data_IF_055854730309
#
_entry.id   IF_055854730309
#
_cell.length_a   1.000
_cell.length_b   1.000
_cell.length_c   1.000
_cell.angle_alpha   90.00
_cell.angle_beta   90.00
_cell.angle_gamma   90.00
#
_symmetry.space_group_name_H-M   'P 1'
#
loop_
_entity.id
_entity.type
_entity.pdbx_description
1 polymer ?
#
# COMPACT_ATOMS: atom_id res chain seq x y z
N UNK A 1 15.93 1.81 -5.98
CA UNK A 1 15.71 1.41 -7.38
C UNK A 1 15.48 2.73 -8.32
N UNK A 2 15.36 2.08 -9.30
CA UNK A 2 15.78 3.29 -10.39
C UNK A 2 14.71 4.87 -10.46
N UNK A 3 14.54 5.56 -10.76
CA UNK A 3 13.31 6.30 -10.64
C UNK A 3 12.48 6.24 -11.84
N UNK A 4 13.21 6.68 -13.30
CA UNK A 4 12.85 6.11 -15.03
C UNK A 4 11.62 4.83 -14.60
N UNK A 5 12.47 3.81 -14.47
CA UNK A 5 11.84 2.85 -14.65
C UNK A 5 10.34 2.69 -13.49
N UNK A 6 10.41 3.27 -12.40
CA UNK A 6 8.87 3.25 -11.78
C UNK A 6 8.49 4.26 -12.09
N UNK A 7 8.50 5.43 -12.54
CA UNK A 7 7.61 6.32 -13.41
C UNK A 7 6.86 5.81 -14.23
N UNK A 8 7.70 4.96 -15.37
CA UNK A 8 7.04 4.48 -16.19
C UNK A 8 6.11 3.32 -15.98
N UNK A 9 5.72 2.61 -14.85
CA UNK A 9 4.89 1.84 -13.78
C UNK A 9 3.38 3.02 -13.33
N UNK A 10 3.79 4.25 -13.33
CA UNK A 10 2.53 5.07 -12.92
C UNK A 10 1.15 4.94 -13.72
N UNK A 11 0.24 4.79 -12.66
CA UNK A 11 -0.99 4.92 -13.10
C UNK A 11 -1.54 2.91 -13.54
N UNK A 12 -0.24 2.25 -13.34
CA UNK A 12 -0.44 0.47 -13.19
C UNK A 12 -0.35 0.51 -12.11
N UNK A 13 -1.70 -0.94 -11.68
CA UNK A 13 -1.42 -2.00 -10.91
C UNK A 13 -0.31 -2.67 -11.18
N UNK A 14 0.58 -2.59 -9.72
CA UNK A 14 1.57 -3.52 -9.66
C UNK A 14 1.69 -4.21 -8.29
N UNK A 15 2.85 -5.41 -8.37
CA UNK A 15 2.63 -5.98 -6.77
C UNK A 15 4.07 -5.57 -6.52
N UNK A 16 4.28 -5.42 -5.64
CA UNK A 16 5.63 -4.83 -4.66
C UNK A 16 5.72 -5.89 -3.68
N UNK A 17 7.05 -6.59 -4.19
CA UNK A 17 7.89 -7.38 -3.89
C UNK A 17 6.68 -8.87 -3.92
N UNK A 18 7.00 -9.55 -4.99
CA UNK A 18 6.77 -10.86 -5.99
C UNK A 18 6.03 -11.87 -4.80
N UNK A 19 6.52 -12.12 -3.78
CA UNK A 19 5.74 -12.80 -2.26
C UNK A 19 6.11 -12.14 -1.10
N UNK A 20 5.45 -12.56 0.07
CA UNK A 20 6.11 -12.71 1.29
C UNK A 20 5.43 -11.70 1.96
N UNK A 21 5.34 -11.65 3.86
CA UNK A 21 4.46 -10.85 4.27
C UNK A 21 4.61 -9.47 4.09
N UNK A 22 5.19 -8.69 3.61
CA UNK A 22 5.42 -7.41 3.62
C UNK A 22 4.79 -7.09 1.82
N UNK A 23 4.37 -8.24 0.81
CA UNK A 23 4.15 -7.88 -0.64
C UNK A 23 2.56 -7.63 -0.61
N UNK A 24 2.66 -6.62 -1.66
CA UNK A 24 0.98 -5.63 -1.15
C UNK A 24 0.88 -5.33 -3.10
N UNK A 25 -0.54 -5.31 -3.04
CA UNK A 25 -1.34 -5.22 -4.82
C UNK A 25 -1.60 -3.95 -4.77
N UNK A 26 -1.59 -2.81 -5.33
CA UNK A 26 -1.94 -1.91 -5.63
C UNK A 26 -1.18 -1.18 -6.90
N UNK A 27 -1.64 0.37 -7.13
CA UNK A 27 -2.13 0.84 -8.35
C UNK A 27 -0.96 1.90 -7.41
N UNK A 28 0.07 2.31 -8.72
CA UNK A 28 1.11 3.03 -8.34
C UNK A 28 0.71 4.69 -8.80
N UNK A 29 1.09 5.45 -7.72
CA UNK A 29 0.53 7.05 -7.91
C UNK A 29 1.37 8.15 -8.31
N UNK A 30 2.48 7.76 -7.66
CA UNK A 30 3.90 8.31 -7.57
C UNK A 30 4.76 8.21 -7.25
N UNK A 31 6.02 8.77 -8.04
CA UNK A 31 7.37 8.43 -8.12
C UNK A 31 8.51 9.26 -7.55
N UNK A 32 9.08 9.54 -6.65
CA UNK A 32 9.92 10.13 -6.30
C UNK A 32 11.99 9.44 -6.58
N UNK A 33 12.50 10.40 -5.71
CA UNK A 33 13.87 9.75 -6.10
C UNK A 33 14.37 8.38 -4.96
N UNK A 34 13.84 8.78 -4.16
CA UNK A 34 13.58 7.59 -2.45
C UNK A 34 12.53 7.14 -2.57
N UNK A 35 11.18 7.32 -2.73
CA UNK A 35 10.02 7.05 -2.51
C UNK A 35 8.87 6.69 -3.79
N UNK A 36 7.79 6.08 -3.44
CA UNK A 36 6.98 5.81 -4.41
C UNK A 36 5.54 5.79 -3.43
N UNK A 37 4.50 6.21 -4.39
CA UNK A 37 3.06 6.15 -4.02
C UNK A 37 2.27 5.14 -4.21
N UNK A 38 1.92 4.07 -3.44
CA UNK A 38 0.75 2.64 -3.59
C UNK A 38 -0.40 3.32 -3.18
N UNK A 39 -1.35 3.45 -3.93
CA UNK A 39 -3.10 3.25 -3.58
C UNK A 39 -3.78 1.86 -3.44
N UNK A 40 -3.39 1.00 -2.29
CA UNK A 40 -4.07 -0.23 -2.05
C UNK A 40 -5.63 -0.44 -1.68
N UNK A 41 -5.87 -1.85 -1.92
CA UNK A 41 -7.16 -1.44 -1.37
C UNK A 41 -7.63 -1.90 0.15
N UNK A 42 -6.35 -2.68 0.95
CA UNK A 42 -6.65 -3.13 2.07
C UNK A 42 -6.09 -1.80 3.43
N UNK A 43 -4.63 -0.98 2.76
CA UNK A 43 -4.27 -0.08 3.66
C UNK A 43 -4.56 1.47 3.00
N UNK A 44 -5.26 1.89 1.48
CA UNK A 44 -5.19 3.19 0.95
C UNK A 44 -3.81 3.40 0.83
N UNK A 45 -3.38 4.54 0.97
CA UNK A 45 -1.98 5.73 0.68
C UNK A 45 -1.19 5.18 1.36
N UNK A 46 -0.39 4.02 0.59
CA UNK A 46 0.99 3.71 1.24
C UNK A 46 2.52 4.38 0.60
N UNK A 47 2.88 4.89 1.00
CA UNK A 47 4.67 5.69 0.81
C UNK A 47 5.41 4.43 1.20
N UNK A 48 6.02 3.98 -0.15
CA UNK A 48 7.59 2.54 0.19
C UNK A 48 8.85 3.07 0.01
N UNK A 49 9.75 3.20 0.98
CA UNK A 49 11.18 3.54 0.75
C UNK A 49 11.21 2.35 -0.53
N UNK A 50 11.86 3.20 -1.70
CA UNK A 50 12.41 2.63 -2.73
C UNK A 50 13.94 2.05 -2.60
N UNK A 51 14.54 1.70 -1.14
CA UNK A 51 15.95 1.06 -1.00
C UNK A 51 15.18 -0.55 -0.56
N UNK A 52 14.46 -0.12 0.04
CA UNK A 52 13.86 -1.97 0.45
C UNK A 52 13.48 -2.75 -0.03
N UNK A 53 13.04 -2.40 -1.24
CA UNK A 53 12.29 -2.94 -2.74
C UNK A 53 12.81 -3.86 -3.52
N UNK A 54 12.45 -5.53 -3.18
CA UNK A 54 13.46 -6.24 -3.76
C UNK A 54 12.63 -6.19 -5.31
N UNK A 55 11.17 -6.75 -5.48
CA UNK A 55 10.58 -6.30 -6.40
C UNK A 55 9.45 -5.51 -7.04
N UNK A 56 9.38 -5.00 -8.50
CA UNK A 56 7.99 -4.72 -9.22
C UNK A 56 7.49 -5.55 -9.98
N UNK A 57 6.23 -6.31 -10.10
CA UNK A 57 5.62 -6.74 -10.79
C UNK A 57 4.76 -6.71 -11.58
N UNK A 58 4.30 -6.34 -12.46
CA UNK A 58 3.19 -6.19 -13.44
C UNK A 58 2.93 -6.46 -14.40
N UNK A 59 1.52 -6.61 -14.72
CA UNK A 59 0.95 -7.15 -16.31
C UNK A 59 1.23 -6.10 -17.32
N UNK A 60 1.63 -7.08 -18.76
CA UNK A 60 1.96 -6.67 -20.09
C UNK A 60 0.47 -5.99 -20.71
N UNK A 61 0.06 -6.52 -20.14
CA UNK A 61 -1.39 -6.70 -21.09
C UNK A 61 -2.55 -5.58 -20.34
N UNK A 62 -1.97 -4.45 -19.73
CA UNK A 62 -3.02 -3.46 -19.39
C UNK A 62 -4.00 -3.41 -18.91
N UNK A 63 -4.38 -4.00 -18.19
CA UNK A 63 -5.82 -4.27 -17.60
C UNK A 63 -5.62 -3.54 -16.70
N UNK A 64 -6.33 -1.82 -16.51
CA UNK A 64 -6.29 -1.26 -15.34
C UNK A 64 -7.80 -1.88 -15.27
N UNK A 65 -7.73 -2.42 -14.13
CA UNK A 65 -9.23 -3.06 -13.61
C UNK A 65 -8.67 -3.08 -12.29
N UNK A 66 -8.77 -2.25 -11.61
CA UNK A 66 -7.75 -2.41 -9.93
C UNK A 66 -9.58 -1.95 -8.52
N UNK A 67 -10.80 -1.88 -9.77
CA UNK A 67 -11.99 -1.83 -8.88
C UNK A 67 -11.79 -0.77 -8.01
N UNK A 68 -11.37 -0.01 -7.83
CA UNK A 68 -11.23 1.89 -6.69
C UNK A 68 -11.30 2.58 -8.14
N UNK A 69 -12.29 3.25 -7.89
CA UNK A 69 -13.08 4.41 -8.79
C UNK A 69 -12.19 5.94 -7.66
N UNK A 70 -10.56 5.97 -8.06
CA UNK A 70 -9.91 7.52 -7.92
C UNK A 70 -10.95 8.82 -8.35
N UNK A 71 -11.22 9.41 -7.10
CA UNK A 71 -12.03 10.70 -7.94
C UNK A 71 -10.76 11.67 -8.39
N UNK A 72 -11.19 12.11 -9.34
CA UNK A 72 -10.65 13.24 -9.71
C UNK A 72 -10.12 14.32 -9.24
N UNK A 73 -10.30 14.70 -7.67
CA UNK A 73 -10.13 15.75 -6.83
C UNK A 73 -9.84 15.20 -5.42
N UNK A 74 -9.37 13.37 -5.83
CA UNK A 74 -8.69 12.85 -4.98
C UNK A 74 -6.96 13.40 -4.83
N UNK A 75 -7.03 14.10 -3.45
CA UNK A 75 -5.66 14.64 -3.07
C UNK A 75 -4.76 13.51 -1.93
N UNK A 76 -3.52 13.37 -2.14
CA UNK A 76 -2.54 12.93 -0.86
C UNK A 76 -1.41 13.64 -0.69
N UNK A 77 -0.66 12.96 0.22
CA UNK A 77 0.60 14.00 0.56
C UNK A 77 1.69 13.49 -0.39
N UNK A 78 2.21 14.22 -0.73
CA UNK A 78 3.36 14.75 -1.83
C UNK A 78 4.21 15.48 -1.28
N UNK A 79 5.34 14.68 -1.18
CA UNK A 79 6.77 15.13 -0.94
C UNK A 79 8.22 15.35 -1.97
N UNK A 80 9.22 15.58 -1.99
CA UNK A 80 10.48 15.45 -3.19
C UNK A 80 11.00 14.11 -2.26
N UNK A 81 10.71 13.72 -0.91
CA UNK A 81 12.00 12.71 -0.45
C UNK A 81 10.71 11.89 0.71
N UNK A 82 11.40 10.78 1.17
CA UNK A 82 10.64 9.81 1.80
C UNK A 82 10.68 10.56 3.39
N UNK A 83 11.82 11.59 4.12
CA UNK A 83 11.87 11.88 5.19
C UNK A 83 10.90 13.36 4.92
N UNK A 84 10.41 14.05 3.57
CA UNK A 84 9.29 14.81 3.73
C UNK A 84 8.10 13.88 3.80
N UNK A 85 7.86 13.24 3.66
CA UNK A 85 7.02 12.38 3.75
C UNK A 85 6.40 12.44 5.16
N UNK A 86 7.74 11.37 5.93
CA UNK A 86 7.12 11.13 7.05
C UNK A 86 6.95 12.58 8.14
N UNK A 87 7.68 13.90 7.67
CA UNK A 87 7.69 15.11 8.48
C UNK A 87 6.19 15.66 8.01
N UNK A 88 5.75 15.51 6.87
CA UNK A 88 3.83 15.84 6.85
C UNK A 88 3.07 14.95 7.75
N UNK A 89 3.60 13.95 7.99
CA UNK A 89 2.39 12.81 8.72
C UNK A 89 3.07 13.03 10.23
N UNK A 90 3.68 13.70 10.42
CA UNK A 90 3.56 14.25 11.73
C UNK A 90 2.50 14.64 13.02
N UNK A 91 2.06 13.89 13.99
CA UNK A 91 0.86 14.12 14.78
C UNK A 91 0.00 13.53 14.01
N UNK A 92 0.05 12.52 13.01
CA UNK A 92 -1.02 11.58 12.87
C UNK A 92 -0.61 10.03 13.04
N UNK A 93 -1.80 9.34 13.25
CA UNK A 93 -1.83 8.11 13.52
C UNK A 93 -1.40 7.12 11.99
N UNK A 94 -0.38 6.18 11.96
CA UNK A 94 0.16 5.96 10.90
C UNK A 94 0.45 4.12 10.92
N UNK A 95 0.70 3.51 10.41
CA UNK A 95 1.27 2.17 10.28
C UNK A 95 2.55 2.28 9.43
N UNK A 96 3.29 1.37 9.41
CA UNK A 96 5.20 1.33 9.55
C UNK A 96 4.87 -0.55 8.86
N UNK A 97 5.47 -0.71 8.28
CA UNK A 97 6.47 -1.97 8.20
C UNK A 97 5.26 -3.03 8.30
N UNK A 98 4.66 -3.17 7.46
CA UNK A 98 3.45 -3.50 6.77
C UNK A 98 3.71 -5.86 7.07
N UNK A 99 3.17 -6.42 7.63
CA UNK A 99 3.08 -7.78 7.10
C UNK A 99 4.15 -8.49 8.08
N UNK A 100 4.77 -8.49 8.81
CA UNK A 100 5.98 -8.63 9.88
C UNK A 100 5.66 -8.00 11.22
N UNK A 101 6.64 -8.97 12.04
CA UNK A 101 6.69 -8.60 13.19
C UNK A 101 6.91 -7.28 13.57
N UNK A 102 8.18 -6.75 12.93
CA UNK A 102 7.95 -5.21 12.88
C UNK A 102 6.94 -4.02 12.65
N UNK A 103 5.72 -4.70 12.32
CA UNK A 103 4.64 -3.96 11.82
C UNK A 103 4.77 -2.64 13.24
N UNK A 104 4.33 -1.88 12.93
CA UNK A 104 4.33 -0.50 14.35
C UNK A 104 3.47 0.24 13.65
N UNK A 105 1.99 0.84 14.77
CA UNK A 105 1.10 1.53 14.96
C UNK A 105 0.80 2.82 15.45
N UNK A 106 1.02 3.53 15.75
CA UNK A 106 0.91 4.53 16.62
C UNK A 106 0.62 6.29 15.84
N UNK A 107 0.83 7.00 17.21
CA UNK A 107 1.21 8.69 16.69
C UNK A 107 2.44 8.87 16.22
N UNK A 108 3.02 9.55 14.93
CA UNK A 108 3.82 10.09 14.60
C UNK A 108 4.25 11.40 15.71
N UNK A 109 5.54 11.19 16.33
CA UNK A 109 5.74 12.47 16.75
C UNK A 109 6.61 13.40 16.45
N UNK A 110 7.86 12.77 16.63
CA UNK A 110 9.08 13.76 15.92
C UNK A 110 9.73 12.94 14.33
N UNK A 111 10.51 13.67 13.71
CA UNK A 111 11.20 12.84 13.00
C UNK A 111 12.31 13.92 12.71
N UNK A 112 13.62 12.92 12.86
CA UNK A 112 14.87 14.09 12.80
C UNK A 112 15.35 12.88 11.26
N UNK A 113 16.95 13.35 11.24
CA UNK A 113 17.71 12.68 10.12
C UNK A 113 18.20 11.82 10.50
N UNK A 114 17.87 10.97 11.99
CA UNK A 114 18.18 9.63 12.27
C UNK A 114 17.37 8.36 12.08
N UNK A 115 16.10 9.09 13.04
CA UNK A 115 15.14 8.53 13.44
C UNK A 115 13.86 8.97 13.51
N UNK A 116 12.70 8.02 13.75
CA UNK A 116 11.26 8.79 14.28
C UNK A 116 10.69 8.66 15.30
N UNK A 117 9.67 9.10 16.24
CA UNK A 117 9.42 8.71 16.98
C UNK A 117 8.03 8.47 17.02
N UNK A 118 7.18 7.17 17.48
CA UNK A 118 6.22 7.08 17.33
C UNK A 118 5.44 6.99 18.63
N UNK A 119 4.41 7.17 19.07
CA UNK A 119 3.48 6.84 20.65
C UNK A 119 3.11 6.05 20.76
N UNK A 120 2.87 4.72 20.96
CA UNK A 120 1.80 3.77 20.63
C UNK A 120 2.08 2.61 22.32
N UNK A 121 0.45 2.12 22.34
CA UNK A 121 0.34 1.56 23.69
C UNK A 121 1.23 1.88 25.10
N UNK A 122 0.84 3.19 25.37
CA UNK A 122 2.01 4.11 26.48
C UNK A 122 3.33 3.87 26.61
N UNK A 123 4.26 3.36 25.65
CA UNK A 123 5.14 3.26 24.90
C UNK A 123 5.84 4.73 24.12
N UNK A 124 7.16 5.01 24.10
CA UNK A 124 7.56 5.58 23.09
C UNK A 124 8.76 5.04 22.62
N UNK A 125 8.69 5.06 21.23
CA UNK A 125 9.41 4.46 20.59
C UNK A 125 10.12 4.67 19.03
N UNK A 126 11.69 4.61 19.05
CA UNK A 126 12.06 5.11 18.15
C UNK A 126 12.61 4.58 16.85
N UNK A 127 12.42 4.34 16.24
CA UNK A 127 12.79 3.89 14.59
C UNK A 127 13.87 4.56 14.18
N UNK A 128 14.45 3.97 13.56
CA UNK A 128 15.31 4.49 12.34
C UNK A 128 14.66 4.40 11.27
N UNK A 129 15.36 5.85 10.55
CA UNK A 129 14.83 6.34 9.32
C UNK A 129 14.98 4.81 8.57
N UNK A 130 16.70 4.21 8.28
CA UNK A 130 16.53 2.86 7.62
C UNK A 130 15.97 2.21 7.50
N UNK A 131 15.67 1.73 9.04
CA UNK A 131 14.82 1.25 8.73
C UNK A 131 13.25 0.75 8.77
N UNK A 132 12.45 2.01 8.34
CA UNK A 132 11.15 2.00 7.97
C UNK A 132 10.95 1.95 6.47
N UNK A 133 10.36 0.45 5.78
CA UNK A 133 10.37 0.29 4.23
C UNK A 133 9.29 1.11 3.93
N UNK A 134 8.31 0.98 4.63
CA UNK A 134 6.89 1.82 4.19
C UNK A 134 6.05 2.18 5.54
N UNK A 135 4.85 3.10 5.04
CA UNK A 135 3.89 3.74 6.07
C UNK A 135 3.06 4.17 5.29
N UNK A 136 1.98 3.99 6.01
CA UNK A 136 0.40 4.76 5.45
C UNK A 136 -0.16 5.73 6.52
N UNK A 137 -0.82 6.34 6.55
CA UNK A 137 -1.92 6.86 7.28
C UNK A 137 -3.28 7.21 7.21
N UNK A 138 -3.58 5.93 6.89
CA UNK A 138 -5.25 5.89 6.90
C UNK A 138 -6.42 6.39 5.78
N UNK A 139 -6.08 6.59 5.10
CA UNK A 139 -6.65 7.54 3.85
C UNK A 139 -6.96 6.21 2.99
N UNK A 140 -7.70 5.65 2.63
CA UNK A 140 -8.98 4.54 2.01
C UNK A 140 -9.63 4.97 1.36
N UNK A 141 -9.23 4.81 0.15
CA UNK A 141 -10.82 4.87 -1.02
C UNK A 141 -12.01 4.04 -0.51
N UNK A 142 -13.19 4.11 -1.08
CA UNK A 142 -14.42 3.20 -1.20
C UNK A 142 -14.41 2.33 -2.19
N UNK A 143 -14.51 1.21 -2.02
CA UNK A 143 -15.10 0.11 -2.97
C UNK A 143 -16.14 0.85 -3.11
N UNK A 144 -16.73 0.72 -4.97
CA UNK A 144 -17.93 0.46 -5.72
C UNK A 144 -17.94 -0.95 -4.92
N UNK A 145 -19.74 -1.11 -4.50
CA UNK A 145 -20.14 -1.97 -4.37
C UNK A 145 -20.46 -2.81 -5.83
N UNK A 146 -19.88 -3.74 -6.21
CA UNK A 146 -20.19 -4.92 -7.33
C UNK A 146 -21.53 -5.40 -6.37
N UNK A 147 -22.87 -5.25 -6.94
CA UNK A 147 -23.89 -6.02 -7.00
C UNK A 147 -24.11 -7.59 -7.35
N UNK A 148 -23.56 -7.99 -6.23
CA UNK A 148 -23.58 -9.30 -6.10
C UNK A 148 -25.16 -10.10 -7.03
N UNK A 149 -25.03 -10.05 -7.82
CA UNK A 149 -26.17 -11.09 -8.44
C UNK A 149 -26.28 -12.58 -8.35
N UNK A 150 -26.93 -12.91 -6.71
CA UNK A 150 -26.90 -14.18 -6.58
C UNK A 150 -27.60 -14.99 -8.12
N UNK A 151 -27.11 -15.30 -8.77
CA UNK A 151 -27.73 -16.53 -9.38
C UNK A 151 -27.94 -17.92 -8.92
N UNK A 152 -28.93 -18.34 -8.51
CA UNK A 152 -29.38 -19.30 -7.77
C UNK A 152 -29.52 -20.17 -8.86
N UNK A 153 -28.14 -21.41 -8.75
CA UNK A 153 -28.91 -22.21 -9.39
C UNK A 153 -29.04 -23.70 -8.70
N UNK A 154 -30.63 -23.79 -9.30
CA UNK A 154 -31.51 -24.73 -8.42
C UNK A 154 -31.43 -25.98 -9.43
N UNK A 155 -31.31 -27.14 -8.91
CA UNK A 155 -31.88 -28.78 -9.50
C UNK A 155 -30.95 -29.70 -10.62
N UNK A 156 -30.23 -30.81 -9.63
CA UNK A 156 -30.45 -31.82 -9.65
C UNK A 156 -29.92 -33.25 -10.21
N UNK A 157 -29.53 -33.81 -8.65
CA UNK A 157 -28.82 -35.17 -8.61
C UNK A 157 -29.64 -36.09 -8.91
N UNK A 158 -29.41 -36.33 -9.99
CA UNK A 158 -29.61 -37.71 -10.73
C UNK A 158 -29.17 -38.93 -10.54
N UNK A 159 -28.68 -39.58 -9.19
CA UNK A 159 -28.47 -40.55 -8.89
C UNK A 159 -28.90 -41.91 -10.06
N UNK A 160 -28.37 -42.61 -10.52
CA UNK A 160 -28.07 -43.58 -11.41
C UNK A 160 -27.11 -44.45 -11.25
N UNK A 161 -27.03 -45.47 -10.65
CA UNK A 161 -26.11 -46.84 -11.10
C UNK A 161 -26.26 -47.70 -9.85
N UNK A 162 -27.13 -48.74 -9.78
CA UNK A 162 -26.49 -50.05 -9.34
C UNK A 162 -27.14 -51.23 -10.07
N UNK A 163 -26.47 -51.73 -10.93
CA UNK A 163 -26.68 -52.89 -11.86
C UNK A 163 -25.96 -54.33 -10.99
#
# INVERSE_FOLDING_TARGET
MNKKMILSLVDRVIKVDRGGPESRVGMLLSAEDDHFTLLTEDDGIVFYNTQHIKSLTYNTKNQVDFGIEIPKDFDFIQANDFRGILEKLTLRWVKINRGGPETLEGVMDVVTDDFVTIVANEEIIRVSLFHIRNISYGVKLEKTKETENKKSDDKESKKKEDK
#
